data_IF_618858098757
#
_entry.id   IF_618858098757
#
_cell.length_a   1.000
_cell.length_b   1.000
_cell.length_c   1.000
_cell.angle_alpha   90.00
_cell.angle_beta   90.00
_cell.angle_gamma   90.00
#
_symmetry.space_group_name_H-M   'P 1'
#
loop_
_entity.id
_entity.type
_entity.pdbx_description
1 polymer ?
#
# COMPACT_ATOMS: atom_id res chain seq x y z
N UNK A 1 -28.54 2.55 -0.19
CA UNK A 1 -27.13 2.45 -1.10
C UNK A 1 -26.76 3.63 -0.56
N UNK A 2 -25.94 4.00 0.63
CA UNK A 2 -25.54 5.93 0.76
C UNK A 2 -24.18 5.51 1.37
N UNK A 3 -23.88 4.47 2.04
CA UNK A 3 -22.12 4.32 2.65
C UNK A 3 -21.11 4.81 2.01
N UNK A 4 -21.32 4.03 1.17
CA UNK A 4 -20.04 4.10 0.16
C UNK A 4 -19.46 5.47 -0.55
N UNK A 5 -20.14 6.30 -1.01
CA UNK A 5 -20.73 7.77 -1.46
C UNK A 5 -19.81 8.77 -0.35
N UNK A 6 -20.45 8.81 0.80
CA UNK A 6 -20.28 9.03 1.80
C UNK A 6 -18.20 9.13 2.53
N UNK A 7 -17.90 7.93 2.27
CA UNK A 7 -16.96 7.53 3.18
C UNK A 7 -15.70 7.64 1.97
N UNK A 8 -15.90 7.79 0.42
CA UNK A 8 -15.17 8.59 -0.71
C UNK A 8 -15.16 9.72 -0.71
N UNK A 9 -16.18 10.41 0.04
CA UNK A 9 -16.36 11.94 -0.19
C UNK A 9 -15.55 12.37 1.13
N UNK A 10 -15.61 11.81 2.22
CA UNK A 10 -14.87 12.13 3.47
C UNK A 10 -13.03 11.81 3.07
N UNK A 11 -13.31 10.76 2.74
CA UNK A 11 -11.50 10.33 1.99
C UNK A 11 -10.92 11.54 1.36
N UNK A 12 -11.86 11.85 -0.19
CA UNK A 12 -11.11 13.39 -0.80
C UNK A 12 -10.89 14.25 0.42
N UNK A 13 -11.91 14.94 1.00
CA UNK A 13 -12.30 15.73 1.75
C UNK A 13 -10.54 15.60 2.56
N UNK A 14 -10.76 14.87 3.46
CA UNK A 14 -9.67 14.62 4.44
C UNK A 14 -7.85 14.39 3.45
N UNK A 15 -7.68 14.02 1.98
CA UNK A 15 -6.59 14.61 1.49
C UNK A 15 -6.42 15.60 0.99
N UNK A 16 -7.82 16.31 0.83
CA UNK A 16 -7.30 17.33 0.28
C UNK A 16 -7.09 18.47 1.62
N UNK A 17 -7.46 18.27 2.48
CA UNK A 17 -7.05 19.09 3.93
C UNK A 17 -5.66 18.67 4.28
N UNK A 18 -5.12 17.37 4.16
CA UNK A 18 -3.90 17.04 4.07
C UNK A 18 -2.79 17.35 2.88
N UNK A 19 -3.43 17.58 1.63
CA UNK A 19 -2.25 18.58 0.44
C UNK A 19 -2.69 20.05 1.03
N UNK A 20 -3.44 20.67 1.70
CA UNK A 20 -3.04 21.73 2.21
C UNK A 20 -2.16 22.49 3.04
N UNK A 21 -1.63 21.13 4.17
CA UNK A 21 -0.56 21.39 4.77
C UNK A 21 0.17 21.02 4.71
N UNK A 22 1.25 21.81 4.19
CA UNK A 22 2.74 21.08 3.66
C UNK A 22 3.72 21.00 5.24
N UNK A 23 3.56 21.77 5.73
CA UNK A 23 4.17 21.20 7.11
C UNK A 23 3.90 19.73 7.52
N UNK A 24 2.76 19.25 7.26
CA UNK A 24 3.24 17.10 7.31
C UNK A 24 3.39 16.67 6.35
N UNK A 25 4.16 17.39 5.21
CA UNK A 25 4.61 16.24 4.03
C UNK A 25 5.65 16.73 3.09
N UNK A 26 5.94 17.97 3.02
CA UNK A 26 6.74 19.14 2.59
C UNK A 26 8.27 19.02 2.89
N UNK A 27 9.03 18.03 2.83
CA UNK A 27 10.06 18.02 3.76
C UNK A 27 11.25 19.09 3.65
N UNK A 28 11.39 19.32 2.54
CA UNK A 28 12.04 20.78 2.12
C UNK A 28 11.68 21.88 2.49
N UNK A 29 10.40 21.93 2.63
CA UNK A 29 10.04 23.62 3.62
C UNK A 29 10.30 24.05 4.97
N UNK A 30 10.76 25.29 4.66
CA UNK A 30 11.12 25.53 6.24
C UNK A 30 9.63 25.30 7.29
N UNK A 31 8.20 25.25 7.01
CA UNK A 31 7.23 24.78 7.70
C UNK A 31 7.50 23.42 7.93
N UNK A 32 8.11 22.85 7.40
CA UNK A 32 8.27 21.38 7.98
C UNK A 32 9.27 21.37 8.94
N UNK A 33 9.96 21.97 9.24
CA UNK A 33 11.01 22.10 10.24
C UNK A 33 10.22 22.81 11.73
N UNK A 34 9.12 23.80 11.58
CA UNK A 34 8.68 24.16 12.73
C UNK A 34 7.82 23.16 13.62
N UNK A 35 8.09 22.61 14.56
CA UNK A 35 7.64 21.36 15.48
C UNK A 35 5.95 22.11 15.65
N UNK A 36 5.59 23.37 15.60
CA UNK A 36 4.49 23.84 16.68
C UNK A 36 3.71 24.06 15.20
N UNK A 37 3.58 24.44 14.34
CA UNK A 37 3.11 24.49 13.18
C UNK A 37 2.65 23.20 12.86
N UNK A 38 3.74 21.98 12.56
CA UNK A 38 3.43 21.14 12.26
C UNK A 38 2.47 19.91 13.11
N UNK A 39 2.55 20.49 14.21
CA UNK A 39 1.30 19.50 15.71
C UNK A 39 0.27 20.66 14.97
N UNK A 40 0.10 21.64 15.07
CA UNK A 40 -1.40 22.09 14.85
C UNK A 40 -1.86 21.86 13.29
N UNK A 41 -0.86 21.34 12.14
CA UNK A 41 -1.14 20.54 11.47
C UNK A 41 -2.11 19.30 11.54
N UNK A 42 -1.58 18.61 12.75
CA UNK A 42 -1.74 17.35 12.65
C UNK A 42 -3.38 17.10 13.35
N UNK A 43 -2.89 18.37 14.37
CA UNK A 43 -4.57 18.40 15.66
C UNK A 43 -6.23 18.76 13.91
N UNK A 44 -5.51 19.82 13.19
CA UNK A 44 -6.70 20.03 12.08
C UNK A 44 -6.82 18.78 11.76
N UNK A 45 -5.77 17.85 10.77
CA UNK A 45 -6.05 16.07 10.28
C UNK A 45 -6.94 15.00 11.59
N UNK A 46 -6.49 15.62 12.81
CA UNK A 46 -7.40 14.61 13.99
C UNK A 46 -8.63 15.02 13.80
N UNK A 47 -8.88 15.93 14.14
CA UNK A 47 -10.09 16.58 14.02
C UNK A 47 -10.97 16.34 13.04
N UNK A 48 -10.71 16.48 11.78
CA UNK A 48 -11.39 15.57 10.68
C UNK A 48 -11.60 14.43 10.71
N UNK A 49 -10.29 13.39 10.91
CA UNK A 49 -10.68 11.81 11.46
C UNK A 49 -11.77 11.97 12.23
N UNK A 50 -11.87 12.25 13.70
CA UNK A 50 -12.78 12.37 14.45
C UNK A 50 -14.11 12.27 13.83
N UNK A 51 -14.57 12.92 12.45
CA UNK A 51 -15.99 12.48 11.97
C UNK A 51 -16.51 11.21 11.40
N UNK A 52 -15.47 10.13 11.49
CA UNK A 52 -15.55 9.26 11.13
C UNK A 52 -14.99 7.96 12.06
N UNK A 53 -13.84 8.49 13.47
CA UNK A 53 -13.66 7.51 14.31
C UNK A 53 -13.39 8.48 15.25
N UNK A 54 -14.34 8.84 16.22
CA UNK A 54 -14.74 9.75 17.54
C UNK A 54 -13.41 9.44 18.48
N UNK A 55 -12.77 8.68 18.57
CA UNK A 55 -11.34 8.11 19.64
C UNK A 55 -10.20 8.52 19.04
N UNK A 56 -10.57 8.80 17.30
CA UNK A 56 -8.80 9.24 16.88
C UNK A 56 -7.95 9.95 18.00
N UNK A 57 -6.87 9.56 17.58
CA UNK A 57 -5.81 10.62 18.29
C UNK A 57 -4.18 10.96 16.61
N UNK A 58 -3.74 11.65 17.29
CA UNK A 58 -2.85 12.33 16.59
C UNK A 58 -2.13 11.12 16.02
N UNK A 59 -1.87 10.27 16.95
CA UNK A 59 -0.87 8.96 16.19
C UNK A 59 -1.85 8.18 15.75
N UNK A 60 -2.70 8.20 15.80
CA UNK A 60 -4.06 7.32 15.02
C UNK A 60 -4.08 7.79 12.81
N UNK A 61 -3.81 9.58 13.38
CA UNK A 61 -3.73 10.18 12.31
C UNK A 61 -2.82 9.98 11.55
N UNK A 62 -1.46 9.73 11.82
CA UNK A 62 -0.28 10.25 11.50
C UNK A 62 0.01 8.46 10.65
N UNK A 63 -0.67 7.43 11.73
CA UNK A 63 -0.52 5.70 11.09
C UNK A 63 -1.32 5.68 10.13
N UNK A 64 -2.88 6.30 10.12
CA UNK A 64 -3.42 5.93 8.65
C UNK A 64 -2.87 7.22 7.37
N UNK A 65 -2.73 8.23 7.71
CA UNK A 65 -1.55 8.48 6.63
C UNK A 65 -0.66 7.72 6.01
N UNK A 66 0.20 7.23 6.71
CA UNK A 66 1.36 6.45 6.58
C UNK A 66 0.68 5.35 5.88
N UNK A 67 -0.44 4.76 6.34
CA UNK A 67 -0.99 3.89 5.04
C UNK A 67 -1.34 4.08 3.87
N UNK A 68 -2.14 5.14 3.87
CA UNK A 68 -2.54 5.65 2.51
C UNK A 68 -1.32 6.13 1.30
N UNK A 69 0.10 6.24 2.20
CA UNK A 69 1.11 6.82 1.61
C UNK A 69 1.82 5.47 1.05
N UNK A 70 1.54 4.63 2.07
CA UNK A 70 2.47 3.45 1.37
C UNK A 70 1.70 2.40 0.24
N UNK A 71 0.13 3.00 0.79
CA UNK A 71 -0.38 2.47 -0.66
C UNK A 71 -0.19 3.24 -2.14
N UNK A 72 0.15 4.54 -1.96
CA UNK A 72 0.05 5.57 -2.98
C UNK A 72 1.21 4.98 -3.74
N UNK A 73 2.92 4.98 -2.83
CA UNK A 73 3.76 4.13 -3.35
C UNK A 73 3.80 2.76 -4.28
N UNK A 74 3.33 2.11 -3.61
CA UNK A 74 3.04 0.49 -4.30
C UNK A 74 2.30 0.76 -5.64
N UNK A 75 1.13 1.81 -6.18
CA UNK A 75 0.44 2.25 -7.09
C UNK A 75 0.98 2.96 -8.16
N UNK A 76 2.09 4.00 -7.41
CA UNK A 76 2.89 4.82 -8.28
C UNK A 76 4.11 4.25 -8.77
N UNK A 77 5.12 2.96 -7.91
CA UNK A 77 5.70 2.21 -8.51
C UNK A 77 5.82 1.32 -9.77
N UNK A 78 4.02 1.09 -9.78
CA UNK A 78 3.34 0.11 -11.19
C UNK A 78 3.40 0.71 -12.26
N UNK A 79 2.78 2.18 -12.02
CA UNK A 79 3.02 2.77 -12.96
C UNK A 79 4.33 3.32 -13.70
N UNK A 80 5.55 3.85 -12.74
CA UNK A 80 6.56 4.08 -13.18
C UNK A 80 7.21 2.83 -13.78
N UNK A 81 7.28 1.55 -13.40
CA UNK A 81 7.33 1.11 -13.91
C UNK A 81 7.09 0.26 -15.48
N UNK A 82 5.53 0.40 -15.61
CA UNK A 82 4.63 0.40 -17.08
C UNK A 82 5.59 1.62 -17.85
N UNK A 83 5.66 2.97 -17.63
CA UNK A 83 6.30 4.16 -18.07
C UNK A 83 7.54 3.59 -18.49
N UNK A 84 8.71 3.05 -17.39
CA UNK A 84 9.86 2.62 -18.09
C UNK A 84 10.20 1.62 -18.86
N UNK A 85 8.99 0.39 -19.30
CA UNK A 85 9.00 -0.78 -20.28
C UNK A 85 9.23 -0.62 -21.89
N UNK A 86 8.58 0.83 -22.12
CA UNK A 86 8.42 1.67 -23.38
C UNK A 86 7.32 1.21 -24.19
N UNK A 87 6.60 0.40 -23.64
CA UNK A 87 5.43 0.23 -23.83
C UNK A 87 4.09 0.94 -24.67
N UNK A 88 3.68 0.64 -25.21
CA UNK A 88 2.70 1.41 -25.99
C UNK A 88 1.94 1.82 -25.50
N UNK A 89 1.51 3.10 -25.85
CA UNK A 89 0.20 4.20 -24.63
C UNK A 89 -0.80 3.32 -24.00
N UNK A 90 -1.03 1.89 -25.03
CA UNK A 90 -2.49 1.02 -24.58
C UNK A 90 -2.04 0.07 -23.65
N UNK A 91 -0.48 0.03 -23.15
CA UNK A 91 -0.08 -0.91 -22.21
C UNK A 91 0.45 -0.04 -20.99
N UNK A 92 -0.11 1.26 -21.33
CA UNK A 92 0.41 2.05 -19.55
C UNK A 92 -0.37 1.46 -18.64
N UNK A 93 0.01 1.11 -17.38
CA UNK A 93 -0.87 0.73 -16.44
C UNK A 93 -1.85 1.81 -15.77
N UNK A 94 -2.61 1.47 -15.98
CA UNK A 94 -3.69 2.57 -15.16
C UNK A 94 -4.13 1.98 -13.56
N UNK A 95 -3.30 3.15 -12.99
CA UNK A 95 -3.98 2.87 -10.95
C UNK A 95 -5.74 2.46 -10.91
N UNK A 96 -6.09 1.44 -9.91
CA UNK A 96 -7.18 1.19 -9.97
C UNK A 96 -7.67 1.54 -8.91
N UNK A 97 -7.05 2.43 -8.07
CA UNK A 97 -7.26 3.18 -6.84
C UNK A 97 -8.08 4.59 -7.11
N UNK A 98 -9.53 4.98 -6.71
CA UNK A 98 -10.22 6.08 -6.83
C UNK A 98 -9.22 7.38 -6.31
N UNK A 99 -8.66 6.70 -5.49
CA UNK A 99 -7.83 8.12 -4.98
C UNK A 99 -6.15 8.59 -5.50
N UNK A 100 -5.81 7.74 -6.39
CA UNK A 100 -4.69 7.94 -6.94
C UNK A 100 -3.90 9.31 -7.11
N UNK A 101 -5.32 9.63 -7.80
CA UNK A 101 -4.86 11.31 -8.49
C UNK A 101 -4.96 11.85 -7.56
N UNK A 102 -5.59 12.19 -6.16
CA UNK A 102 -5.69 12.97 -5.26
C UNK A 102 -4.47 13.07 -4.21
N UNK A 103 -3.53 12.22 -4.62
CA UNK A 103 -2.13 11.84 -4.22
C UNK A 103 -1.13 12.36 -4.72
N UNK A 104 -1.33 12.75 -6.32
CA UNK A 104 -0.56 13.32 -6.85
C UNK A 104 0.69 14.42 -7.08
N UNK A 105 0.13 15.08 -6.06
CA UNK A 105 1.35 16.15 -5.18
C UNK A 105 1.80 15.48 -4.50
N UNK A 106 1.76 14.36 -4.33
CA UNK A 106 3.12 13.85 -3.70
C UNK A 106 4.42 12.80 -4.72
N UNK A 107 3.80 12.79 -5.84
CA UNK A 107 4.57 11.86 -6.58
C UNK A 107 6.45 12.22 -6.82
N UNK A 108 6.61 13.89 -6.72
CA UNK A 108 8.49 14.35 -6.85
C UNK A 108 8.72 13.49 -5.16
N UNK A 109 7.92 13.94 -4.23
CA UNK A 109 8.43 13.63 -3.16
C UNK A 109 8.83 11.68 -2.42
N UNK A 110 7.77 11.03 -2.94
CA UNK A 110 7.82 9.66 -2.95
C UNK A 110 9.25 9.06 -3.77
N UNK A 111 9.52 9.71 -5.06
CA UNK A 111 10.35 9.10 -6.06
C UNK A 111 11.49 9.32 -5.60
N UNK A 112 11.95 10.46 -4.87
CA UNK A 112 13.05 10.97 -4.46
C UNK A 112 13.09 9.99 -3.10
N UNK A 113 12.88 9.83 -2.05
CA UNK A 113 12.80 8.77 -1.16
C UNK A 113 13.13 7.48 -1.77
N UNK A 114 12.92 6.61 -2.81
CA UNK A 114 12.89 5.88 -3.45
C UNK A 114 14.14 5.49 -4.01
N UNK A 115 15.02 6.51 -4.63
CA UNK A 115 16.14 7.13 -5.00
C UNK A 115 17.46 6.78 -4.19
N UNK A 116 16.96 6.78 -2.62
CA UNK A 116 18.52 6.72 -1.80
C UNK A 116 18.29 5.64 -0.86
N UNK A 117 17.17 4.77 -1.02
CA UNK A 117 17.66 2.94 -0.87
C UNK A 117 17.95 2.13 -2.04
N UNK A 118 19.00 1.48 -1.60
CA UNK A 118 19.60 0.24 -2.90
C UNK A 118 19.88 -0.79 -1.19
N UNK A 119 18.69 -1.47 -1.80
CA UNK A 119 18.67 -3.13 -0.78
C UNK A 119 17.16 -3.44 -1.23
N UNK A 120 16.89 -4.39 -2.05
CA UNK A 120 15.86 -5.58 -2.16
C UNK A 120 15.65 -6.36 -1.49
N UNK A 121 15.29 -5.99 -0.32
CA UNK A 121 14.98 -7.03 1.73
C UNK A 121 14.16 -6.38 2.13
N UNK A 122 12.98 -7.08 2.42
CA UNK A 122 12.18 -7.09 3.72
C UNK A 122 11.81 -5.76 4.33
N UNK A 123 10.39 -5.32 3.29
CA UNK A 123 9.14 -4.04 4.40
C UNK A 123 8.38 -5.04 5.09
N UNK A 124 9.51 -5.46 5.80
CA UNK A 124 8.52 -6.58 7.04
C UNK A 124 8.02 -5.84 8.13
N UNK A 125 8.04 -4.58 8.16
CA UNK A 125 7.17 -3.30 9.47
C UNK A 125 6.23 -2.55 9.03
N UNK A 126 5.17 -3.44 8.26
CA UNK A 126 3.86 -3.01 9.13
C UNK A 126 3.01 -3.93 8.35
N UNK A 127 2.98 -4.74 8.48
CA UNK A 127 2.02 -5.83 8.66
C UNK A 127 1.05 -6.42 9.63
N UNK A 128 0.27 -5.58 10.04
CA UNK A 128 -0.33 -5.75 10.73
C UNK A 128 -2.07 -5.28 10.76
N UNK A 129 -2.69 -6.62 9.98
CA UNK A 129 -4.30 -6.25 9.10
C UNK A 129 -4.37 -5.78 8.05
N UNK A 130 -3.98 -6.47 7.13
CA UNK A 130 -5.18 -6.60 6.01
C UNK A 130 -4.83 -7.85 5.33
N UNK A 131 -5.93 -8.98 6.17
CA UNK A 131 -6.68 -9.60 5.66
C UNK A 131 -8.82 -9.23 6.52
N UNK A 132 -9.46 -8.45 5.93
CA UNK A 132 -10.55 -8.97 5.79
C UNK A 132 -11.34 -7.49 4.87
N UNK A 133 -11.13 -7.92 3.46
CA UNK A 133 -12.30 -7.57 3.16
C UNK A 133 -13.27 -7.93 3.48
N UNK A 134 -13.91 -7.53 4.40
CA UNK A 134 -15.46 -8.12 5.04
C UNK A 134 -16.21 -7.21 5.78
N UNK A 135 -17.50 -6.42 6.20
CA UNK A 135 -18.39 -5.90 6.97
C UNK A 135 -17.39 -5.00 8.21
N UNK A 136 -17.53 -3.71 8.38
CA UNK A 136 -18.11 -3.41 9.86
C UNK A 136 -19.64 -3.57 10.23
N UNK A 137 -19.75 -4.44 11.33
CA UNK A 137 -21.11 -4.51 11.80
C UNK A 137 -20.59 -4.85 12.83
N UNK A 138 -21.02 -3.59 14.05
CA UNK A 138 -20.85 -3.69 15.54
C UNK A 138 -21.78 -4.90 16.31
N UNK A 139 -20.91 -5.21 16.60
CA UNK A 139 -21.42 -6.04 18.48
C UNK A 139 -20.58 -6.16 19.11
N UNK A 140 -20.64 -5.86 20.71
CA UNK A 140 -19.94 -5.42 21.39
C UNK A 140 -20.36 -6.12 22.96
N UNK A 141 -19.21 -7.21 23.57
CA UNK A 141 -19.41 -7.57 24.38
C UNK A 141 -18.54 -7.67 25.76
N UNK A 142 -18.25 -6.65 26.65
CA UNK A 142 -17.04 -6.69 27.74
C UNK A 142 -16.75 -8.39 27.96
N UNK A 143 -15.76 -8.45 29.08
CA UNK A 143 -14.84 -7.49 29.99
C UNK A 143 -14.00 -8.90 31.10
N UNK A 144 -13.07 -7.88 31.84
CA UNK A 144 -12.57 -8.68 32.94
C UNK A 144 -10.84 -9.43 32.14
N UNK A 145 -10.11 -8.43 32.86
CA UNK A 145 -8.63 -8.69 34.13
C UNK A 145 -8.32 -9.85 34.78
N UNK A 146 -6.96 -10.24 34.59
CA UNK A 146 -6.49 -10.79 35.82
C UNK A 146 -5.11 -11.51 35.31
N UNK A 147 -3.76 -10.82 35.74
CA UNK A 147 -2.57 -11.72 36.43
C UNK A 147 -2.30 -13.06 35.99
N UNK A 148 -0.80 -13.12 35.85
CA UNK A 148 0.24 -13.77 36.42
C UNK A 148 1.06 -15.11 36.39
N UNK A 149 2.48 -14.99 35.89
CA UNK A 149 2.89 -15.70 36.18
C UNK A 149 3.65 -17.25 35.32
N UNK A 150 4.99 -17.89 35.85
CA UNK A 150 5.96 -18.11 34.74
C UNK A 150 5.99 -19.67 34.77
N UNK A 151 6.31 -20.76 34.08
CA UNK A 151 7.32 -21.79 34.09
C UNK A 151 7.53 -22.36 32.37
N UNK A 152 8.96 -22.58 32.29
CA UNK A 152 9.21 -23.46 31.27
C UNK A 152 9.71 -25.13 32.28
N UNK A 153 9.98 -26.56 31.55
CA UNK A 153 10.29 -26.55 30.18
C UNK A 153 9.87 -28.10 29.72
N UNK A 154 9.70 -28.38 28.27
CA UNK A 154 10.74 -29.67 28.08
C UNK A 154 10.79 -29.97 26.04
N UNK A 155 12.10 -30.66 26.16
CA UNK A 155 12.39 -30.76 24.45
C UNK A 155 12.59 -32.40 25.00
N UNK A 156 13.09 -33.29 23.79
CA UNK A 156 13.18 -33.08 22.47
C UNK A 156 12.47 -33.99 21.71
N UNK A 157 12.99 -33.93 20.00
CA UNK A 157 12.46 -35.21 19.32
C UNK A 157 13.57 -34.48 18.22
N UNK A 158 14.76 -35.11 17.67
CA UNK A 158 15.39 -34.59 16.12
C UNK A 158 14.72 -35.55 15.13
N UNK A 159 14.99 -35.38 14.25
CA UNK A 159 14.68 -35.78 12.42
C UNK A 159 15.73 -34.88 11.88
N UNK A 160 17.22 -35.42 11.63
CA UNK A 160 17.56 -35.10 10.26
C UNK A 160 17.39 -35.46 8.97
N UNK A 161 17.15 -34.70 7.97
CA UNK A 161 17.19 -35.05 6.71
C UNK A 161 17.72 -34.07 6.02
N UNK A 162 18.21 -34.33 4.43
CA UNK A 162 19.22 -33.38 3.70
C UNK A 162 18.40 -32.74 2.55
N UNK A 163 18.79 -31.69 2.26
CA UNK A 163 18.07 -30.24 1.40
C UNK A 163 18.05 -30.98 -0.16
N UNK A 164 16.66 -31.14 -1.04
CA UNK A 164 16.42 -31.31 -2.26
C UNK A 164 16.01 -30.24 -3.21
N UNK A 165 17.48 -30.23 -3.88
CA UNK A 165 16.90 -29.40 -5.45
C UNK A 165 15.59 -29.21 -5.69
N UNK A 166 14.75 -27.75 -6.28
CA UNK A 166 13.47 -27.41 -6.80
C UNK A 166 14.11 -27.52 -8.18
N UNK A 167 13.42 -28.12 -9.56
CA UNK A 167 13.55 -27.53 -10.91
C UNK A 167 12.60 -26.66 -11.12
N UNK A 168 13.21 -26.06 -12.34
CA UNK A 168 12.61 -25.05 -12.66
C UNK A 168 11.26 -25.84 -13.61
N UNK A 169 10.28 -25.39 -13.87
CA UNK A 169 9.22 -25.80 -14.85
C UNK A 169 9.23 -24.59 -16.01
N UNK A 170 9.34 -25.20 -17.03
CA UNK A 170 9.60 -23.92 -18.15
C UNK A 170 8.23 -24.05 -19.24
N UNK A 171 7.60 -23.20 -18.82
CA UNK A 171 7.15 -22.66 -20.08
C UNK A 171 6.74 -23.19 -21.32
N UNK A 172 5.85 -24.09 -21.22
CA UNK A 172 5.02 -24.69 -22.37
C UNK A 172 4.34 -24.72 -22.90
N UNK A 173 3.47 -23.45 -22.39
CA UNK A 173 2.02 -22.66 -23.29
C UNK A 173 2.12 -21.66 -23.60
N UNK A 174 3.05 -20.80 -23.36
CA UNK A 174 4.03 -19.87 -24.52
C UNK A 174 4.81 -20.36 -25.63
N UNK A 175 5.19 -21.73 -25.68
CA UNK A 175 5.83 -21.94 -26.65
C UNK A 175 4.67 -22.63 -27.69
N UNK A 176 3.52 -23.33 -27.15
CA UNK A 176 2.14 -23.37 -28.09
C UNK A 176 1.53 -22.44 -29.01
N UNK A 177 1.99 -21.40 -27.84
CA UNK A 177 1.00 -19.90 -28.78
C UNK A 177 1.74 -19.39 -29.75
N UNK A 178 2.97 -19.25 -29.50
CA UNK A 178 3.76 -18.90 -30.72
C UNK A 178 3.93 -19.78 -32.03
N UNK A 179 4.16 -21.23 -31.32
CA UNK A 179 4.16 -22.14 -33.24
C UNK A 179 2.55 -21.73 -33.63
N UNK A 180 1.28 -21.84 -33.00
CA UNK A 180 0.13 -21.39 -33.79
C UNK A 180 0.00 -20.06 -33.97
N UNK A 181 0.63 -19.45 -33.80
CA UNK A 181 0.49 -17.60 -34.52
C UNK A 181 1.96 -17.65 -35.59
N UNK A 182 3.03 -18.36 -35.33
CA UNK A 182 3.55 -18.92 -37.16
C UNK A 182 2.95 -19.65 -37.84
N UNK A 183 2.45 -20.42 -37.40
CA UNK A 183 1.38 -21.28 -38.35
C UNK A 183 0.55 -20.38 -39.03
N UNK A 184 -0.33 -19.39 -38.12
CA UNK A 184 -1.36 -18.71 -38.82
C UNK A 184 -0.52 -17.66 -39.88
N UNK A 185 0.04 -16.90 -39.44
CA UNK A 185 0.90 -16.17 -40.39
C UNK A 185 1.59 -16.49 -41.72
N UNK A 186 2.09 -17.90 -41.25
CA UNK A 186 2.40 -18.89 -43.20
C UNK A 186 1.36 -19.27 -43.94
N UNK A 187 0.42 -18.93 -43.17
CA UNK A 187 -1.17 -19.88 -44.14
C UNK A 187 -1.85 -18.28 -45.19
N UNK A 188 -1.64 -17.28 -43.88
CA UNK A 188 -2.46 -16.04 -44.86
C UNK A 188 -1.36 -15.58 -45.98
N UNK A 189 0.12 -15.76 -45.51
CA UNK A 189 0.98 -15.64 -46.99
C UNK A 189 1.08 -16.33 -48.67
N UNK A 190 0.53 -17.25 -48.13
CA UNK A 190 -0.09 -18.29 -49.45
C UNK A 190 -1.50 -18.23 -50.55
N UNK A 191 -1.84 -16.98 -49.12
CA UNK A 191 -3.40 -17.15 -50.47
C UNK A 191 -3.20 -15.93 -51.05
#
# INVERSE_FOLDING_TARGET
MTNKLNNEEFWREFIHLYRSLPATWKIKSEMYKDKMLKHDCYVKLTNKLKEIDPTADINTTKKKINILRSNYRRELKKVLASEKSGADIDDIYLPSVWYFDEFKFLRDHEIQITGKSTTDEDETFLNTSMQQSQNITSENTKDIFATSSAETPVTPVSISHEPLKKKKRKNSEKQKMNDLLELACNRLKQS
#
